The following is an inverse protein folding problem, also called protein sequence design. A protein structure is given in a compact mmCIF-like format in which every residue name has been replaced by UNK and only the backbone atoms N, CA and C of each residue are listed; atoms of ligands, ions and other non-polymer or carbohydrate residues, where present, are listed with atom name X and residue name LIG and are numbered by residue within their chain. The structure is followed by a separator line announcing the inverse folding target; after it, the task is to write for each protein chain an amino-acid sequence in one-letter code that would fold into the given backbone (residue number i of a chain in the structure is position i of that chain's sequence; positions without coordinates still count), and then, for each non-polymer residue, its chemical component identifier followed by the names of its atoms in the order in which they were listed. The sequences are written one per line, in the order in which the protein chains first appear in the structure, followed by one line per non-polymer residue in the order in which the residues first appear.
data_IF_624558639661
#
_entry.id   IF_624558639661
#
_cell.length_a   1.000
_cell.length_b   1.000
_cell.length_c   1.000
_cell.angle_alpha   90.00
_cell.angle_beta   90.00
_cell.angle_gamma   90.00
#
_symmetry.space_group_name_H-M   'P 1'
#
loop_
_entity.id
_entity.type
_entity.pdbx_description
1 polymer ?
#
# COMPACT_ATOMS: atom_id res chain seq x y z
N UNK A 1 38.92 -6.95 -9.11
CA UNK A 1 37.54 -7.58 -9.30
C UNK A 1 37.06 -7.68 -7.81
N UNK A 2 35.86 -7.84 -7.68
CA UNK A 2 35.21 -7.82 -6.41
C UNK A 2 33.98 -8.70 -6.59
N UNK A 3 33.65 -9.88 -6.31
CA UNK A 3 32.79 -11.03 -6.12
C UNK A 3 31.78 -10.71 -6.00
N UNK A 4 30.55 -10.61 -6.61
CA UNK A 4 28.87 -10.42 -6.29
C UNK A 4 28.71 -11.54 -4.95
N UNK A 5 28.16 -11.68 -4.53
CA UNK A 5 27.47 -12.10 -3.30
C UNK A 5 25.64 -11.66 -3.42
N UNK A 6 25.02 -12.09 -4.42
CA UNK A 6 23.63 -11.88 -4.73
C UNK A 6 23.06 -13.30 -3.56
N UNK A 7 22.72 -13.41 -2.42
CA UNK A 7 21.66 -14.13 -1.58
C UNK A 7 20.81 -14.71 -2.35
N UNK A 8 20.66 -16.02 -2.53
CA UNK A 8 19.48 -16.54 -3.36
C UNK A 8 18.53 -16.40 -2.24
N UNK A 9 17.52 -15.02 -2.05
CA UNK A 9 16.13 -15.46 -2.04
C UNK A 9 15.44 -16.88 -1.98
N UNK A 10 15.67 -17.80 -1.08
CA UNK A 10 14.89 -18.89 -1.23
C UNK A 10 13.14 -18.23 -1.03
N UNK A 11 12.57 -18.06 -1.99
CA UNK A 11 11.37 -18.00 -2.00
C UNK A 11 10.59 -19.38 -2.59
N UNK A 12 10.36 -19.51 -0.77
CA UNK A 12 9.20 -20.80 -0.81
C UNK A 12 7.64 -20.34 -1.36
N UNK A 13 7.35 -20.68 -2.35
CA UNK A 13 5.89 -19.87 -2.44
C UNK A 13 4.96 -20.91 -1.23
N UNK A 14 4.00 -19.86 -1.29
CA UNK A 14 3.43 -20.46 -0.64
C UNK A 14 2.54 -21.66 -0.88
N UNK A 15 1.84 -22.69 -0.16
CA UNK A 15 1.51 -23.78 -0.17
C UNK A 15 0.18 -23.10 -1.25
N UNK A 16 -0.51 -23.67 -2.20
CA UNK A 16 -1.46 -23.57 -3.52
C UNK A 16 -2.57 -24.32 -2.24
N UNK A 17 -3.49 -23.65 -1.79
CA UNK A 17 -4.76 -23.87 -0.85
C UNK A 17 -5.88 -23.98 -1.70
N UNK A 18 -6.17 -25.73 -2.35
CA UNK A 18 -6.93 -25.30 -3.24
C UNK A 18 -8.55 -25.94 -2.46
N UNK A 19 -9.85 -25.17 -3.14
CA UNK A 19 -11.36 -25.18 -2.17
C UNK A 19 -12.13 -25.95 -3.00
N UNK A 20 -13.02 -26.65 -2.85
CA UNK A 20 -14.13 -27.12 -3.67
C UNK A 20 -14.90 -25.53 -3.79
N UNK A 21 -15.95 -25.75 -5.08
CA UNK A 21 -16.59 -24.65 -5.75
C UNK A 21 -17.28 -24.11 -4.40
N UNK A 22 -17.81 -24.92 -3.91
CA UNK A 22 -19.08 -24.15 -2.87
C UNK A 22 -18.64 -23.73 -1.75
N UNK A 23 -16.80 -23.32 -1.19
CA UNK A 23 -15.77 -22.79 -0.36
C UNK A 23 -15.51 -21.31 -1.35
N UNK A 24 -15.51 -20.96 -2.91
CA UNK A 24 -15.59 -20.35 -3.25
C UNK A 24 -16.53 -18.78 -2.87
N UNK A 25 -16.09 -17.49 -3.18
CA UNK A 25 -17.30 -16.65 -2.91
C UNK A 25 -17.87 -16.55 -4.47
N UNK A 26 -19.14 -15.98 -4.44
CA UNK A 26 -19.73 -16.07 -5.34
C UNK A 26 -19.30 -14.43 -6.17
N UNK A 27 -18.56 -13.52 -5.64
CA UNK A 27 -18.07 -12.70 -6.35
C UNK A 27 -16.71 -12.58 -5.85
N UNK A 28 -15.89 -12.15 -6.72
CA UNK A 28 -14.61 -11.67 -6.55
C UNK A 28 -14.43 -10.28 -5.16
N UNK A 29 -13.37 -10.39 -4.24
CA UNK A 29 -13.62 -9.58 -3.60
C UNK A 29 -12.96 -8.20 -3.85
N UNK A 30 -13.69 -7.36 -3.80
CA UNK A 30 -13.73 -5.35 -4.96
C UNK A 30 -12.06 -5.55 -5.10
N UNK A 31 -11.23 -5.73 -3.80
CA UNK A 31 -9.94 -5.24 -3.36
C UNK A 31 -8.99 -6.62 -3.26
N UNK A 32 -7.77 -6.64 -3.74
CA UNK A 32 -6.72 -7.59 -3.54
C UNK A 32 -6.50 -7.17 -1.94
N UNK A 33 -5.98 -8.32 -1.53
CA UNK A 33 -5.77 -8.29 0.26
C UNK A 33 -4.70 -7.25 0.23
N UNK A 34 -4.90 -6.30 1.37
CA UNK A 34 -4.31 -5.56 1.85
C UNK A 34 -3.75 -4.07 1.00
N UNK A 35 -4.14 -3.54 -0.09
CA UNK A 35 -4.83 -2.89 -0.84
C UNK A 35 -5.64 -1.68 -0.17
N UNK A 36 -6.81 -2.26 0.39
CA UNK A 36 -7.90 -1.09 1.39
C UNK A 36 -6.98 -0.91 2.72
N UNK A 37 -6.82 0.42 3.54
CA UNK A 37 -6.60 0.66 4.68
C UNK A 37 -7.29 1.94 5.29
N UNK A 38 -7.60 1.70 6.85
CA UNK A 38 -8.51 3.04 7.27
C UNK A 38 -7.54 3.80 8.00
N UNK A 39 -7.43 5.23 8.02
CA UNK A 39 -7.19 5.94 8.66
C UNK A 39 -7.61 6.63 9.87
N UNK A 40 -7.00 7.15 10.65
CA UNK A 40 -7.78 7.45 11.66
C UNK A 40 -9.02 8.11 11.62
N UNK A 41 -9.23 9.02 10.75
CA UNK A 41 -10.09 10.38 10.41
C UNK A 41 -11.15 9.94 9.95
N UNK A 42 -11.64 8.17 9.47
CA UNK A 42 -12.32 7.57 9.39
C UNK A 42 -12.79 7.46 7.56
N UNK A 43 -11.40 7.78 6.75
CA UNK A 43 -10.97 7.44 5.80
C UNK A 43 -10.39 6.32 4.86
N UNK A 44 -11.07 5.27 4.28
CA UNK A 44 -10.43 4.14 3.80
C UNK A 44 -9.01 4.82 2.03
N UNK A 45 -8.19 3.97 2.45
CA UNK A 45 -6.94 4.31 1.41
C UNK A 45 -7.36 3.07 0.95
N UNK A 46 -7.24 3.12 -0.40
CA UNK A 46 -7.51 2.26 -1.47
C UNK A 46 -6.43 2.05 -2.39
N UNK A 47 -5.41 1.37 -2.35
CA UNK A 47 -4.71 0.69 -3.26
C UNK A 47 -4.62 0.14 -4.60
N UNK A 48 -4.49 1.81 -5.57
CA UNK A 48 -5.05 1.50 -7.20
C UNK A 48 -3.93 0.56 -7.96
N UNK A 49 -3.95 -0.02 -8.89
CA UNK A 49 -3.29 -0.45 -10.11
C UNK A 49 -2.36 0.25 -10.81
N UNK A 50 -2.20 1.62 -10.30
CA UNK A 50 -1.71 2.81 -10.82
C UNK A 50 -0.83 2.92 -10.17
N UNK A 51 0.89 3.59 -10.83
CA UNK A 51 1.87 4.17 -10.78
C UNK A 51 2.09 5.44 -11.15
N UNK A 52 2.81 6.30 -10.17
CA UNK A 52 3.24 7.67 -11.11
C UNK A 52 4.38 8.05 -10.40
N UNK A 53 5.27 8.20 -11.21
CA UNK A 53 6.97 8.77 -10.84
C UNK A 53 7.58 7.41 -9.93
N UNK A 54 6.96 6.13 -10.01
CA UNK A 54 7.28 4.84 -9.60
C UNK A 54 6.96 4.82 -7.95
N UNK A 55 5.63 5.67 -7.32
CA UNK A 55 5.33 5.43 -6.41
C UNK A 55 3.69 4.90 -6.46
N UNK A 56 3.18 3.97 -5.92
CA UNK A 56 2.10 3.53 -5.77
C UNK A 56 0.61 4.57 -5.50
N UNK A 57 -0.22 4.64 -6.54
CA UNK A 57 -1.16 5.43 -6.31
C UNK A 57 -2.06 5.07 -5.37
N UNK A 58 -3.09 5.75 -4.35
CA UNK A 58 -4.19 5.51 -3.46
C UNK A 58 -5.12 6.24 -3.63
N UNK A 59 -6.63 5.86 -3.75
CA UNK A 59 -8.00 6.48 -3.75
C UNK A 59 -8.09 6.66 -2.37
N UNK A 60 -8.63 7.94 -1.71
CA UNK A 60 -9.17 7.88 -0.31
C UNK A 60 -10.57 8.40 -0.74
N UNK A 61 -10.85 7.12 0.10
CA UNK A 61 -13.12 7.75 -0.05
C UNK A 61 -13.17 7.80 1.84
N UNK A 62 -14.58 8.83 1.99
CA UNK A 62 -15.04 8.76 3.26
C UNK A 62 -15.72 7.87 3.88
N UNK A 63 -16.16 8.13 4.54
CA UNK A 63 -17.43 6.63 5.05
C UNK A 63 -18.57 6.76 4.46
N UNK A 64 -18.59 7.44 3.74
CA UNK A 64 -20.18 7.36 2.76
C UNK A 64 -19.95 6.74 1.50
N UNK A 65 -18.49 6.56 1.29
CA UNK A 65 -18.17 5.75 0.05
C UNK A 65 -17.76 7.02 -0.77
N UNK A 66 -17.68 8.02 -0.68
CA UNK A 66 -17.39 9.25 -2.01
C UNK A 66 -15.76 9.43 -1.77
N UNK A 67 -15.82 9.30 -3.03
CA UNK A 67 -13.61 9.86 -3.44
C UNK A 67 -13.30 11.41 -3.13
N UNK A 68 -12.42 11.30 -1.86
CA UNK A 68 -12.22 13.00 -1.67
C UNK A 68 -11.15 13.10 -2.20
N UNK A 69 -9.98 12.28 -2.56
CA UNK A 69 -8.67 12.26 -3.18
C UNK A 69 -8.08 11.19 -3.34
N UNK A 70 -6.89 11.45 -4.14
CA UNK A 70 -5.88 10.44 -4.51
C UNK A 70 -4.78 10.87 -4.35
N UNK A 71 -3.41 9.96 -3.69
CA UNK A 71 -2.62 10.51 -3.05
C UNK A 71 -1.72 9.45 -3.85
N UNK A 72 -0.56 10.21 -4.69
CA UNK A 72 0.57 8.99 -5.28
C UNK A 72 1.61 9.11 -3.70
N UNK A 73 1.94 7.89 -3.66
CA UNK A 73 3.35 7.90 -2.74
C UNK A 73 4.39 8.31 -3.25
N UNK A 74 5.54 8.87 -2.97
CA UNK A 74 6.86 8.68 -3.15
C UNK A 74 7.28 7.89 -3.34
N UNK A 75 8.14 7.62 -5.01
CA UNK A 75 8.67 6.04 -5.10
C UNK A 75 9.46 5.51 -3.93
N UNK A 76 9.56 3.96 -4.02
CA UNK A 76 10.38 3.29 -3.10
C UNK A 76 9.69 3.01 -1.01
N UNK A 77 8.53 3.84 -1.61
CA UNK A 77 7.64 3.79 -0.59
C UNK A 77 6.77 3.39 -0.36
N UNK A 78 5.72 2.43 1.14
CA UNK A 78 5.12 1.93 1.41
C UNK A 78 4.30 1.86 3.00
N UNK A 79 3.46 2.34 3.01
CA UNK A 79 2.19 2.49 3.75
C UNK A 79 2.85 1.25 4.92
N UNK A 80 3.02 1.83 6.09
CA UNK A 80 2.93 0.93 7.13
C UNK A 80 2.26 1.20 7.95
N UNK A 81 1.16 2.45 8.45
CA UNK A 81 0.23 2.49 9.09
C UNK A 81 0.20 4.13 9.01
N UNK A 82 -0.56 4.71 10.04
CA UNK A 82 -1.45 6.06 9.93
C UNK A 82 -1.47 6.28 11.84
N UNK A 83 -1.29 7.49 11.54
CA UNK A 83 -1.15 8.34 12.98
C UNK A 83 -1.72 9.09 13.15
N UNK A 84 -1.59 10.16 14.34
CA UNK A 84 -3.37 11.27 15.30
C UNK A 84 -2.28 12.58 13.91
N UNK A 85 -3.36 13.35 13.41
CA UNK A 85 -3.51 14.79 12.34
C UNK A 85 -3.37 14.24 11.28
N UNK A 86 -3.46 12.75 10.75
CA UNK A 86 -3.62 12.48 9.27
C UNK A 86 -2.17 12.01 9.08
N UNK A 87 -0.94 11.35 10.05
CA UNK A 87 0.01 11.57 9.77
C UNK A 87 0.01 10.05 9.23
N UNK A 88 1.26 10.00 8.07
CA UNK A 88 1.13 9.11 7.32
C UNK A 88 2.65 8.22 7.20
N UNK A 89 2.49 7.02 8.56
CA UNK A 89 3.86 6.25 8.14
C UNK A 89 4.34 5.82 7.04
N UNK A 90 5.27 5.59 6.78
CA UNK A 90 6.14 4.55 5.25
C UNK A 90 7.10 4.48 5.74
N UNK A 91 7.23 2.64 5.23
CA UNK A 91 8.35 2.00 5.47
C UNK A 91 9.06 2.67 3.90
N UNK A 92 10.25 2.61 4.18
CA UNK A 92 11.49 2.65 2.85
C UNK A 92 12.81 1.53 3.32
N UNK A 93 12.83 0.29 2.34
CA UNK A 93 14.02 -0.60 2.54
C UNK A 93 14.99 0.51 1.77
N UNK A 94 16.11 0.86 2.02
CA UNK A 94 17.56 1.11 1.51
C UNK A 94 18.40 -0.06 1.89
N UNK A 95 19.72 0.18 1.38
CA UNK A 95 21.31 -1.21 1.43
C UNK A 95 21.66 -1.21 2.88
N UNK A 96 20.84 -0.14 3.97
CA UNK A 96 21.41 -0.14 5.53
C UNK A 96 20.24 -0.68 6.29
N UNK A 97 19.25 -0.80 5.97
CA UNK A 97 18.18 -1.68 6.51
C UNK A 97 16.69 -1.12 6.63
N UNK A 98 15.43 -0.75 7.26
CA UNK A 98 14.37 -0.85 7.09
C UNK A 98 13.91 0.42 8.12
N UNK A 99 13.53 1.72 7.39
CA UNK A 99 13.41 3.16 8.32
C UNK A 99 11.95 3.74 7.98
N UNK A 100 11.34 3.98 8.67
CA UNK A 100 10.40 4.76 8.87
C UNK A 100 10.46 5.97 8.90
N UNK A 101 9.39 6.81 7.59
CA UNK A 101 9.74 8.19 7.36
C UNK A 101 7.73 8.45 7.59
N UNK A 102 7.69 9.75 8.33
CA UNK A 102 6.68 10.63 8.36
C UNK A 102 6.47 11.22 7.20
N UNK A 103 5.38 11.36 6.84
CA UNK A 103 4.63 12.63 6.13
C UNK A 103 3.48 13.02 6.60
N UNK A 104 2.84 13.68 5.87
CA UNK A 104 1.01 14.20 6.04
C UNK A 104 0.97 14.63 4.98
N UNK A 105 -0.63 14.06 4.49
CA UNK A 105 -0.85 14.58 3.03
C UNK A 105 -0.90 16.07 3.11
N UNK A 106 -0.34 17.01 1.87
CA UNK A 106 -0.50 18.24 1.48
C UNK A 106 -2.14 18.46 1.37
N UNK A 107 -2.73 19.77 1.83
CA UNK A 107 -3.78 19.97 1.44
C UNK A 107 -3.87 19.77 -0.54
N UNK A 108 -5.32 19.11 -0.64
CA UNK A 108 -5.50 19.47 -2.45
C UNK A 108 -4.66 21.14 -3.04
N UNK A 109 -3.91 20.87 -3.54
CA UNK A 109 -3.76 22.15 -4.67
C UNK A 109 -4.97 22.22 -5.52
N UNK A 110 -5.72 23.18 -4.89
CA UNK A 110 -7.21 24.04 -5.56
C UNK A 110 -5.97 24.57 -6.90
N UNK A 111 -6.66 23.93 -8.21
CA UNK A 111 -6.34 24.88 -9.12
C UNK A 111 -6.57 26.33 -9.41
#
# INVERSE_FOLDING_TARGET
ARNEAGGAMNFTLPPITMVPPNELPDYAPPFSQGAARADMDGHMWIRTTNTVNGGSVYDVVDAKGELIDRVAMPAGRVIAGFGPKGAVYMGVRDGAGVRLEQARRAPASVP
#
